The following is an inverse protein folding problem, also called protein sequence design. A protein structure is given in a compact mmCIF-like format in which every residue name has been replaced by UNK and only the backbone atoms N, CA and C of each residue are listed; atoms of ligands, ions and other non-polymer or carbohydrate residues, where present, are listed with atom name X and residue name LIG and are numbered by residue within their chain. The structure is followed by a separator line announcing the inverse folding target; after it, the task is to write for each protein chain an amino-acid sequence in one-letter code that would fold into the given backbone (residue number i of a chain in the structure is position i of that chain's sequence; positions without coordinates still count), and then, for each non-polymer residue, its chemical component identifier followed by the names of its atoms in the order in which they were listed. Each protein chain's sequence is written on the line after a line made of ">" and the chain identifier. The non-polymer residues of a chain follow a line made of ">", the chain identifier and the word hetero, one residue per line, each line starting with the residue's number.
data_IF_860333981742
#
_entry.id   IF_860333981742
#
_cell.length_a   1.000
_cell.length_b   1.000
_cell.length_c   1.000
_cell.angle_alpha   90.00
_cell.angle_beta   90.00
_cell.angle_gamma   90.00
#
_symmetry.space_group_name_H-M   'P 1'
#
loop_
_entity.id
_entity.type
_entity.pdbx_description
1 polymer ?
#
# COMPACT_ATOMS: atom_id res chain seq x y z
N UNK A 1 2.00 -17.63 9.54
CA UNK A 1 1.19 -16.22 8.92
C UNK A 1 1.54 -14.87 9.40
N UNK A 2 1.80 -14.09 8.70
CA UNK A 2 2.23 -12.88 9.52
C UNK A 2 1.51 -12.66 10.90
N UNK A 3 1.50 -11.42 12.25
CA UNK A 3 0.94 -11.18 13.07
C UNK A 3 0.29 -10.30 12.84
N UNK A 4 0.76 -8.94 11.60
CA UNK A 4 0.45 -7.78 11.77
C UNK A 4 0.62 -8.02 10.39
N UNK A 5 -0.18 -6.46 9.78
CA UNK A 5 0.07 -6.25 8.15
C UNK A 5 -0.06 -4.79 8.30
N UNK A 6 1.33 -4.16 7.68
CA UNK A 6 0.86 -2.51 7.92
C UNK A 6 0.23 -2.81 6.45
N UNK A 7 -0.44 -1.64 6.08
CA UNK A 7 -1.01 -1.30 5.07
C UNK A 7 -0.55 0.45 4.74
N UNK A 8 0.01 0.89 3.85
CA UNK A 8 0.70 2.24 3.81
C UNK A 8 -0.27 2.33 2.30
N UNK A 9 -0.88 3.65 2.06
CA UNK A 9 -1.23 4.05 0.91
C UNK A 9 -0.77 5.38 0.60
N UNK A 10 0.11 5.28 -0.42
CA UNK A 10 0.80 6.95 -0.81
C UNK A 10 0.72 7.45 -2.31
N UNK A 11 0.88 8.58 -2.20
CA UNK A 11 0.72 9.32 -3.42
C UNK A 11 1.45 10.71 -2.65
N UNK A 12 2.61 10.98 -4.13
CA UNK A 12 3.88 11.74 -4.19
C UNK A 12 4.40 11.71 -2.91
N UNK A 13 4.99 10.98 -2.02
CA UNK A 13 5.67 10.64 -0.79
C UNK A 13 6.95 10.64 -0.95
N UNK A 14 7.69 10.84 -2.18
CA UNK A 14 9.19 10.85 -2.17
C UNK A 14 9.99 11.40 -1.00
N UNK A 15 9.75 12.16 -0.48
CA UNK A 15 10.53 12.90 0.47
C UNK A 15 10.68 12.14 2.38
N UNK A 16 9.24 11.62 2.04
CA UNK A 16 8.81 10.63 3.63
C UNK A 16 9.82 9.43 3.19
N UNK A 17 9.57 8.57 2.13
CA UNK A 17 10.11 7.49 2.19
C UNK A 17 11.05 6.97 2.71
N UNK A 18 12.18 7.32 2.77
CA UNK A 18 13.98 7.51 3.10
C UNK A 18 13.82 7.16 4.65
N UNK A 19 12.93 8.04 5.35
CA UNK A 19 12.61 8.38 6.89
C UNK A 19 11.78 7.76 7.37
N UNK A 20 10.67 6.77 6.40
CA UNK A 20 9.25 5.96 7.00
C UNK A 20 10.60 4.54 6.82
N UNK A 21 11.35 3.82 5.87
CA UNK A 21 12.17 2.78 6.16
C UNK A 21 13.31 2.53 7.02
N UNK A 22 13.80 3.81 7.62
CA UNK A 22 14.30 4.27 8.68
C UNK A 22 13.36 3.50 10.08
N UNK A 23 12.40 4.09 10.24
CA UNK A 23 11.49 3.90 11.26
C UNK A 23 11.26 2.48 11.34
N UNK A 24 10.85 1.78 9.96
CA UNK A 24 10.44 0.73 10.01
C UNK A 24 11.22 -0.36 9.88
N UNK A 25 12.56 -0.35 9.41
CA UNK A 25 13.83 -1.18 9.90
C UNK A 25 14.18 -1.50 11.12
N UNK A 26 14.17 -0.07 12.14
CA UNK A 26 14.45 -0.23 13.73
C UNK A 26 13.08 -0.97 14.53
N UNK A 27 11.84 -1.25 14.26
CA UNK A 27 11.13 -2.06 14.91
C UNK A 27 11.79 -3.05 15.47
N UNK A 28 11.08 -3.17 16.91
CA UNK A 28 11.41 -4.15 17.69
C UNK A 28 10.67 -5.62 17.21
N UNK A 29 9.47 -4.77 17.09
CA UNK A 29 8.38 -6.15 16.32
C UNK A 29 8.55 -6.63 14.90
N UNK A 30 8.97 -7.72 14.64
CA UNK A 30 9.66 -8.60 13.40
C UNK A 30 8.40 -9.53 13.01
N UNK A 31 7.27 -9.96 13.40
CA UNK A 31 6.60 -10.87 12.82
C UNK A 31 5.36 -10.10 11.72
N UNK A 32 5.56 -9.01 11.10
CA UNK A 32 4.72 -8.03 10.14
C UNK A 32 5.33 -8.26 8.51
N UNK A 33 3.93 -8.01 8.16
CA UNK A 33 3.99 -7.85 6.55
C UNK A 33 3.85 -6.43 5.72
N UNK A 34 4.35 -5.94 4.89
CA UNK A 34 3.71 -4.82 4.29
C UNK A 34 3.04 -4.77 2.76
N UNK A 35 1.68 -4.00 2.95
CA UNK A 35 1.10 -4.24 1.96
C UNK A 35 1.12 -2.32 1.64
N UNK A 36 2.06 -2.39 0.49
CA UNK A 36 2.06 -0.85 -0.21
C UNK A 36 0.83 -0.29 -0.87
N UNK A 37 0.66 0.51 -1.19
CA UNK A 37 -0.41 0.59 -2.32
C UNK A 37 0.15 2.39 -2.90
N UNK A 38 1.19 2.61 -4.00
CA UNK A 38 1.21 3.47 -4.58
C UNK A 38 -0.05 4.15 -5.86
N UNK A 39 -0.66 5.24 -5.73
CA UNK A 39 -1.49 5.29 -5.24
C UNK A 39 -1.59 6.42 -6.63
N UNK A 40 -1.14 5.88 -7.93
CA UNK A 40 -0.56 6.74 -9.07
C UNK A 40 0.35 7.97 -8.86
N UNK A 41 1.46 7.85 -8.18
CA UNK A 41 2.56 8.46 -7.62
C UNK A 41 3.11 9.33 -9.49
N UNK A 42 3.41 10.33 -9.27
CA UNK A 42 4.18 10.98 -10.25
C UNK A 42 5.69 11.18 -10.26
N UNK A 43 6.01 10.59 -8.70
CA UNK A 43 7.34 11.62 -8.51
C UNK A 43 8.09 9.80 -8.37
N UNK A 44 9.07 9.76 -7.27
CA UNK A 44 10.45 9.46 -7.35
C UNK A 44 9.72 8.12 -6.64
N UNK A 45 8.76 8.46 -5.54
CA UNK A 45 8.14 7.27 -4.62
C UNK A 45 7.98 5.80 -4.86
N UNK A 46 7.73 5.25 -6.04
CA UNK A 46 7.58 3.82 -6.62
C UNK A 46 8.85 3.46 -6.62
N UNK A 47 9.61 4.02 -7.19
CA UNK A 47 11.56 3.61 -7.09
C UNK A 47 12.22 3.99 -5.76
N UNK A 48 11.77 4.85 -5.25
CA UNK A 48 12.44 4.98 -3.36
C UNK A 48 12.28 3.44 -3.12
N UNK A 49 11.05 3.05 -2.53
CA UNK A 49 9.88 2.19 -2.23
C UNK A 49 10.78 0.32 -2.76
N UNK A 50 10.73 0.53 -3.69
CA UNK A 50 10.97 -0.53 -4.58
C UNK A 50 12.47 -0.78 -4.32
N UNK A 51 13.57 0.00 -4.07
CA UNK A 51 14.67 0.08 -3.59
C UNK A 51 15.25 -0.14 -2.49
N UNK A 52 14.33 0.16 -1.53
CA UNK A 52 14.06 -0.03 -0.04
C UNK A 52 13.82 -1.54 0.63
N UNK A 53 12.95 -1.82 -0.23
CA UNK A 53 12.48 -3.26 0.04
C UNK A 53 13.31 -4.29 -0.75
N UNK A 54 13.92 -4.27 -1.70
CA UNK A 54 14.75 -5.37 -2.46
C UNK A 54 15.67 -6.03 -1.17
N UNK A 55 16.72 -5.39 -0.55
CA UNK A 55 17.22 -6.12 0.26
C UNK A 55 16.82 -5.84 1.87
N UNK A 56 15.55 -5.38 2.10
CA UNK A 56 15.00 -5.10 3.13
C UNK A 56 14.82 -6.25 4.03
N UNK A 57 14.63 -7.64 3.27
CA UNK A 57 13.98 -8.84 3.78
C UNK A 57 12.94 -8.93 4.26
N UNK A 58 11.90 -7.92 4.30
CA UNK A 58 10.71 -7.32 4.55
C UNK A 58 9.73 -8.33 4.04
N UNK A 59 8.73 -8.79 4.59
CA UNK A 59 7.40 -9.50 3.23
C UNK A 59 6.89 -8.39 3.23
N UNK A 60 7.04 -8.23 1.79
CA UNK A 60 5.82 -7.40 1.13
C UNK A 60 4.96 -7.58 -0.22
N UNK A 61 3.89 -6.87 -0.51
CA UNK A 61 3.30 -6.54 -1.37
C UNK A 61 3.27 -5.27 -2.13
N UNK A 62 3.26 -4.80 -3.35
CA UNK A 62 3.15 -3.14 -4.07
C UNK A 62 1.74 -3.65 -4.88
N UNK A 63 1.10 -2.71 -4.51
CA UNK A 63 -0.27 -2.42 -5.27
C UNK A 63 -0.01 -1.12 -5.79
N UNK A 64 -0.22 -1.01 -7.88
CA UNK A 64 0.07 0.29 -8.25
C UNK A 64 -1.33 0.38 -8.77
N UNK A 65 -1.75 1.84 -8.91
CA UNK A 65 -3.08 2.11 -9.16
C UNK A 65 -2.64 2.68 -10.38
N UNK A 66 -3.53 2.64 -11.45
CA UNK A 66 -3.54 3.66 -12.78
C UNK A 66 -3.84 4.79 -12.80
N UNK A 67 -4.49 5.07 -11.96
CA UNK A 67 -4.94 6.92 -11.40
C UNK A 67 -5.24 6.88 -9.65
N UNK A 68 -4.85 8.94 -9.57
CA UNK A 68 -5.63 8.33 -8.15
C UNK A 68 -6.76 8.80 -7.90
N UNK A 69 -7.19 8.01 -6.96
CA UNK A 69 -8.71 7.61 -6.51
C UNK A 69 -8.76 8.86 -5.41
N UNK A 70 -8.23 9.58 -4.98
CA UNK A 70 -8.35 10.03 -3.48
C UNK A 70 -8.37 9.19 -2.71
N UNK A 71 -7.93 9.83 -1.77
CA UNK A 71 -7.74 9.30 -0.15
C UNK A 71 -9.01 8.49 0.17
N UNK A 72 -10.51 8.65 0.03
CA UNK A 72 -10.92 8.27 0.28
C UNK A 72 -11.85 7.02 -0.45
N UNK A 73 -11.53 6.66 -1.60
CA UNK A 73 -11.87 5.99 -2.96
C UNK A 73 -11.06 4.12 -2.96
N UNK A 74 -9.86 5.08 -2.63
CA UNK A 74 -8.66 3.93 -2.77
C UNK A 74 -9.36 2.49 -2.41
N UNK A 75 -9.46 1.45 -3.46
CA UNK A 75 -9.76 0.27 -3.30
C UNK A 75 -8.81 -0.21 -3.06
N UNK A 76 -8.32 -0.67 -1.86
CA UNK A 76 -7.35 -1.34 -0.67
C UNK A 76 -8.04 -2.62 -0.65
N UNK A 77 -7.38 -3.38 -1.30
CA UNK A 77 -8.06 -4.77 -0.93
C UNK A 77 -7.27 -5.38 -0.40
N UNK A 78 -7.97 -5.31 0.74
CA UNK A 78 -7.14 -5.86 2.18
C UNK A 78 -7.05 -7.23 2.35
N UNK A 79 -6.61 -7.77 1.94
CA UNK A 79 -6.33 -9.98 2.00
C UNK A 79 -7.36 -10.12 3.43
N UNK A 80 -7.87 -9.86 3.90
CA UNK A 80 -8.28 -10.19 5.38
C UNK A 80 -8.58 -11.64 4.95
N UNK A 81 -7.56 -12.61 5.25
CA UNK A 81 -7.84 -14.19 5.43
C UNK A 81 -9.14 -14.55 6.34
N UNK A 82 -10.33 -13.77 6.06
CA UNK A 82 -11.65 -14.42 6.68
C UNK A 82 -13.15 -13.57 5.79
N UNK A 83 -12.97 -13.72 4.64
CA UNK A 83 -14.10 -14.41 3.89
C UNK A 83 -15.29 -12.79 3.91
N UNK A 84 -14.81 -12.16 2.86
CA UNK A 84 -15.56 -11.23 1.91
C UNK A 84 -15.69 -10.90 0.70
N UNK A 85 -17.11 -12.09 0.02
CA UNK A 85 -17.52 -12.18 -1.06
C UNK A 85 -17.96 -10.62 -1.07
N UNK A 86 -17.82 -9.82 -3.04
CA UNK A 86 -18.47 -9.33 -3.40
C UNK A 86 -18.57 -7.42 -2.81
N UNK A 87 -17.72 -7.08 -2.76
CA UNK A 87 -17.59 -5.28 -2.29
C UNK A 87 -17.51 -4.87 -4.25
N UNK A 88 -17.73 -5.20 -5.34
CA UNK A 88 -17.80 -4.71 -6.62
C UNK A 88 -19.23 -4.08 -6.89
N UNK A 89 -20.05 -3.87 -5.98
CA UNK A 89 -21.13 -3.16 -6.39
C UNK A 89 -21.67 -2.23 -5.12
N UNK A 90 -21.11 -1.84 -4.77
CA UNK A 90 -21.36 -1.05 -3.67
C UNK A 90 -20.74 0.32 -3.85
N UNK A 91 -19.99 0.73 -4.71
CA UNK A 91 -19.45 2.35 -5.49
C UNK A 91 -19.14 2.27 -6.86
N UNK A 92 -20.18 2.16 -7.81
CA UNK A 92 -20.17 2.97 -8.93
C UNK A 92 -21.67 3.49 -8.65
N UNK A 93 -21.66 5.37 -7.95
CA UNK A 93 -22.90 5.45 -8.42
C UNK A 93 -23.26 5.63 -10.21
N UNK A 94 -24.34 4.89 -10.76
CA UNK A 94 -24.49 5.28 -11.76
C UNK A 94 -24.59 6.28 -12.97
N UNK A 95 -23.51 6.47 -13.43
CA UNK A 95 -23.09 7.39 -14.08
C UNK A 95 -23.30 7.33 -15.93
N UNK A 96 -24.72 7.14 -16.29
CA UNK A 96 -24.92 6.88 -17.88
C UNK A 96 -25.35 8.73 -17.72
N UNK A 97 -25.44 9.13 -18.77
CA UNK A 97 -25.44 10.35 -19.80
C UNK A 97 -27.21 10.35 -20.26
#
# INVERSE_FOLDING_TARGET
>A
MSKLTINLVVYNGEKYIPYLFVSLKRQSFKDWELIFVDNASTDRTLELVEAELKDSGISYQIIKNQENFGFSFIPVRIRMRKRFWNLKKFWLPNKTV
#
